data_IF_384870035235
#
_entry.id   IF_384870035235
#
_cell.length_a   1.000
_cell.length_b   1.000
_cell.length_c   1.000
_cell.angle_alpha   90.00
_cell.angle_beta   90.00
_cell.angle_gamma   90.00
#
_symmetry.space_group_name_H-M   'P 1'
#
loop_
_entity.id
_entity.type
_entity.pdbx_description
1 polymer ?
#
# COMPACT_ATOMS: atom_id res chain seq x y z
N UNK A 1 -4.09 39.40 -22.87
CA UNK A 1 -2.97 37.93 -22.63
C UNK A 1 -2.73 37.99 -21.43
N UNK A 2 -1.71 38.92 -20.32
CA UNK A 2 -1.25 38.78 -19.26
C UNK A 2 -1.92 37.88 -18.58
N UNK A 3 -3.82 38.49 -18.30
CA UNK A 3 -4.70 37.64 -17.78
C UNK A 3 -4.91 36.08 -17.53
N UNK A 4 -4.81 35.43 -18.86
CA UNK A 4 -4.98 33.83 -19.25
C UNK A 4 -3.61 33.50 -18.63
N UNK A 5 -2.62 34.38 -18.90
CA UNK A 5 -1.08 33.61 -18.58
C UNK A 5 -0.88 33.36 -16.63
N UNK A 6 -1.80 33.74 -16.16
CA UNK A 6 -1.77 34.10 -14.52
C UNK A 6 -2.85 32.86 -14.06
N UNK A 7 -3.99 32.74 -14.98
CA UNK A 7 -4.69 31.51 -14.58
C UNK A 7 -4.26 30.63 -15.13
N UNK A 8 -3.84 29.90 -16.33
CA UNK A 8 -2.86 28.76 -16.61
C UNK A 8 -1.34 28.13 -15.54
N UNK A 9 -0.72 29.53 -14.67
CA UNK A 9 0.12 29.53 -13.68
C UNK A 9 -0.37 28.68 -12.19
N UNK A 10 -1.85 29.17 -12.33
CA UNK A 10 -2.45 28.64 -10.64
C UNK A 10 -2.77 27.38 -11.02
N UNK A 11 -3.40 27.01 -12.27
CA UNK A 11 -3.48 25.78 -12.76
C UNK A 11 -2.36 24.76 -12.18
N UNK A 12 -1.29 25.03 -13.02
CA UNK A 12 -0.22 24.25 -12.19
C UNK A 12 0.66 24.09 -10.50
N UNK A 13 -0.01 25.20 -10.07
CA UNK A 13 0.12 25.09 -8.15
C UNK A 13 -0.70 24.21 -7.46
N UNK A 14 -1.75 23.78 -7.98
CA UNK A 14 -3.03 23.11 -7.79
C UNK A 14 -2.48 21.65 -7.57
N UNK A 15 -1.28 20.90 -8.45
CA UNK A 15 -0.95 19.40 -8.70
C UNK A 15 -0.40 19.70 -6.71
N UNK A 16 -0.81 19.31 -6.09
CA UNK A 16 -0.17 18.95 -4.77
C UNK A 16 0.41 17.74 -5.15
N UNK A 17 2.18 18.20 -4.79
CA UNK A 17 2.72 17.19 -4.77
C UNK A 17 2.40 16.00 -3.50
N UNK A 18 1.38 15.32 -3.68
CA UNK A 18 1.19 14.18 -3.00
C UNK A 18 2.98 13.65 -2.96
N UNK A 19 3.81 13.53 -1.68
CA UNK A 19 5.18 13.59 -1.15
C UNK A 19 4.84 12.08 -1.71
N UNK A 20 5.84 11.62 -2.61
CA UNK A 20 5.46 10.47 -3.80
C UNK A 20 6.05 9.62 -2.75
N UNK A 21 5.31 8.79 -2.13
CA UNK A 21 6.00 8.08 -1.14
C UNK A 21 6.65 6.51 -1.66
N UNK A 22 7.46 6.42 -0.95
CA UNK A 22 8.64 5.25 -1.67
C UNK A 22 7.83 4.09 -1.72
N UNK A 23 7.11 3.57 -1.72
CA UNK A 23 5.52 2.79 -1.75
C UNK A 23 4.88 2.66 -2.27
N UNK A 24 4.36 1.38 -3.06
CA UNK A 24 3.63 0.84 -3.75
C UNK A 24 2.25 2.06 -3.95
N UNK A 25 1.82 2.70 -4.82
CA UNK A 25 0.48 3.28 -4.87
C UNK A 25 -1.22 2.60 -4.96
N UNK A 26 -1.83 3.04 -4.30
CA UNK A 26 -3.54 2.67 -3.90
C UNK A 26 -3.50 2.62 -5.72
N UNK A 27 -3.46 3.05 -6.67
CA UNK A 27 -4.10 2.95 -8.50
C UNK A 27 -3.26 1.30 -8.35
N UNK A 28 -1.70 1.19 -8.41
CA UNK A 28 -0.98 0.20 -8.86
C UNK A 28 -1.72 -0.95 -7.92
N UNK A 29 -1.57 -0.90 -6.40
CA UNK A 29 -2.34 -2.15 -6.02
C UNK A 29 -3.60 -2.31 -6.47
N UNK A 30 -4.72 -1.60 -6.63
CA UNK A 30 -6.07 -2.11 -7.84
C UNK A 30 -5.60 -2.70 -9.09
N UNK A 31 -4.63 -2.24 -9.89
CA UNK A 31 -4.03 -2.39 -11.06
C UNK A 31 -3.83 -4.13 -10.86
N UNK A 32 -3.02 -4.65 -9.66
CA UNK A 32 -2.26 -6.00 -9.47
C UNK A 32 -3.89 -6.52 -8.89
N UNK A 33 -4.33 -6.19 -8.12
CA UNK A 33 -5.96 -6.69 -7.83
C UNK A 33 -7.09 -7.19 -8.66
N UNK A 34 -6.89 -6.33 -9.80
CA UNK A 34 -7.52 -6.84 -10.77
C UNK A 34 -7.40 -7.37 -11.55
N UNK A 35 -6.07 -7.29 -12.35
CA UNK A 35 -5.33 -8.23 -13.41
C UNK A 35 -5.20 -9.73 -12.57
N UNK A 36 -5.13 -10.45 -11.44
CA UNK A 36 -5.65 -11.36 -10.42
C UNK A 36 -3.93 -11.96 -10.93
N UNK A 37 -3.06 -11.60 -11.82
CA UNK A 37 -1.65 -12.14 -12.04
C UNK A 37 -0.33 -11.91 -11.30
N UNK A 38 0.40 -12.96 -11.21
CA UNK A 38 1.52 -12.51 -10.23
C UNK A 38 2.32 -12.16 -11.35
N UNK A 39 2.23 -12.35 -12.71
CA UNK A 39 3.02 -11.66 -13.40
C UNK A 39 3.25 -9.76 -13.54
N UNK A 40 1.96 -9.56 -13.37
CA UNK A 40 1.29 -8.04 -13.59
C UNK A 40 2.19 -7.55 -12.07
N UNK A 41 1.80 -8.24 -10.90
CA UNK A 41 2.61 -7.97 -9.62
C UNK A 41 3.75 -7.92 -9.87
N UNK A 42 4.23 -8.52 -10.28
CA UNK A 42 5.97 -8.93 -10.58
C UNK A 42 6.03 -7.18 -11.45
N UNK A 43 5.67 -7.57 -12.43
CA UNK A 43 6.10 -6.44 -13.49
C UNK A 43 5.92 -4.38 -12.29
N UNK A 44 4.87 -4.14 -12.25
CA UNK A 44 4.40 -3.38 -11.43
C UNK A 44 5.17 -3.02 -10.41
N UNK A 45 5.84 -4.08 -9.19
CA UNK A 45 6.12 -4.08 -7.95
C UNK A 45 7.89 -3.70 -8.12
N UNK A 46 8.47 -4.22 -9.59
CA UNK A 46 10.32 -4.31 -9.54
C UNK A 46 10.53 -3.56 -10.05
N UNK A 47 9.55 -2.44 -11.19
CA UNK A 47 9.94 -1.65 -11.54
C UNK A 47 9.77 -0.96 -10.61
N UNK A 48 9.35 -0.57 -9.41
CA UNK A 48 8.77 0.47 -8.24
C UNK A 48 10.26 -0.11 -7.15
N UNK A 49 11.04 -1.09 -7.28
CA UNK A 49 12.30 -1.61 -6.64
C UNK A 49 12.10 -2.10 -5.74
N UNK A 50 10.75 -2.95 -5.44
CA UNK A 50 10.58 -3.64 -5.11
C UNK A 50 11.72 -5.36 -5.14
N UNK A 51 11.78 -6.34 -3.72
CA UNK A 51 12.66 -7.54 -4.29
C UNK A 51 11.67 -8.65 -4.04
N UNK A 52 11.65 -9.52 -5.13
CA UNK A 52 10.78 -10.64 -4.77
C UNK A 52 11.50 -11.71 -3.56
N UNK A 53 10.92 -11.80 -2.52
CA UNK A 53 11.27 -12.91 -1.37
C UNK A 53 11.22 -14.06 -1.68
N UNK A 54 9.70 -14.82 -1.94
CA UNK A 54 9.48 -15.83 -2.24
C UNK A 54 8.08 -16.41 -1.77
N UNK A 55 7.88 -17.39 -1.63
CA UNK A 55 6.31 -17.67 -1.05
C UNK A 55 6.41 -17.96 0.49
N UNK A 56 5.32 -17.43 1.09
CA UNK A 56 4.98 -17.67 2.53
C UNK A 56 4.19 -18.57 2.36
N UNK A 57 3.79 -19.42 3.83
CA UNK A 57 2.70 -20.46 3.80
C UNK A 57 1.86 -20.58 5.30
N UNK A 58 1.08 -20.37 5.29
CA UNK A 58 0.25 -20.25 6.82
C UNK A 58 -1.05 -21.29 6.77
N UNK A 59 -1.96 -21.02 7.70
CA UNK A 59 -2.98 -21.58 7.89
C UNK A 59 -3.77 -21.00 6.79
N UNK A 60 -4.14 -19.75 6.30
CA UNK A 60 -4.98 -19.41 5.37
C UNK A 60 -4.51 -19.64 3.62
N UNK A 61 -3.49 -20.32 3.76
CA UNK A 61 -2.77 -20.07 1.86
C UNK A 61 -1.02 -20.00 1.62
N UNK A 62 -1.08 -19.64 0.89
CA UNK A 62 -0.21 -19.33 -0.29
C UNK A 62 -0.01 -17.97 -0.47
N UNK A 63 1.07 -17.22 -0.07
CA UNK A 63 1.83 -15.48 -0.56
C UNK A 63 2.90 -15.42 -0.89
N UNK A 64 3.00 -14.65 -2.26
CA UNK A 64 4.24 -14.10 -2.59
C UNK A 64 4.11 -12.84 -2.36
N UNK A 65 5.78 -12.94 -2.13
CA UNK A 65 6.32 -11.75 -1.01
C UNK A 65 7.06 -10.70 -1.70
N UNK A 66 6.74 -9.16 -1.66
CA UNK A 66 8.32 -8.34 -2.15
C UNK A 66 8.33 -7.67 -1.20
N UNK A 67 9.61 -7.55 -1.02
CA UNK A 67 9.90 -6.18 0.12
C UNK A 67 11.02 -5.08 -0.80
N UNK A 68 10.13 -3.47 0.03
CA UNK A 68 11.22 -2.67 -0.13
C UNK A 68 11.97 -2.20 1.10
N UNK A 69 12.93 -1.83 0.86
CA UNK A 69 13.70 -1.07 2.36
C UNK A 69 13.82 -1.95 3.50
N UNK A 70 13.14 -3.21 3.58
CA UNK A 70 13.73 -3.99 4.40
C UNK A 70 13.84 -5.67 4.33
N UNK A 71 14.18 -6.01 5.54
CA UNK A 71 14.52 -7.52 5.47
C UNK A 71 13.53 -8.36 5.85
N UNK A 72 13.59 -9.89 5.71
CA UNK A 72 13.06 -10.74 5.94
C UNK A 72 13.81 -12.05 6.97
N UNK A 73 13.25 -12.80 7.98
CA UNK A 73 13.49 -14.09 8.43
C UNK A 73 13.15 -15.05 7.20
N UNK A 74 13.51 -16.11 7.65
CA UNK A 74 13.02 -17.35 6.95
C UNK A 74 11.73 -17.70 7.20
N UNK A 75 11.11 -16.95 8.00
CA UNK A 75 9.63 -17.39 7.96
C UNK A 75 9.40 -15.40 8.02
N UNK A 76 9.58 -15.07 6.80
CA UNK A 76 9.05 -14.01 6.38
C UNK A 76 8.59 -12.53 7.19
N UNK A 77 9.21 -12.99 8.25
CA UNK A 77 9.44 -11.70 9.34
C UNK A 77 9.53 -10.67 9.19
N UNK A 78 9.63 -9.15 8.93
CA UNK A 78 10.22 -8.36 8.90
C UNK A 78 11.40 -7.97 9.88
N UNK A 79 12.64 -7.83 9.95
CA UNK A 79 13.69 -7.82 10.38
C UNK A 79 14.91 -7.00 10.45
N UNK A 80 14.35 -6.26 9.50
CA UNK A 80 15.44 -4.73 9.46
C UNK A 80 14.94 -3.48 8.35
N UNK A 81 14.84 -1.98 8.82
CA UNK A 81 14.36 -1.24 8.56
C UNK A 81 15.21 -0.33 7.86
N UNK A 82 15.34 -0.24 6.55
CA UNK A 82 16.48 0.97 6.13
C UNK A 82 15.54 2.37 6.26
N UNK A 83 16.52 3.28 6.00
CA UNK A 83 15.78 4.73 6.38
C UNK A 83 15.06 4.77 5.45
N UNK A 84 14.10 5.57 4.89
CA UNK A 84 12.63 6.09 4.16
C UNK A 84 11.49 5.12 4.71
N UNK A 85 10.56 4.40 3.64
CA UNK A 85 9.44 3.93 3.62
C UNK A 85 9.24 2.37 3.08
N UNK A 86 9.75 2.05 4.37
CA UNK A 86 10.02 0.23 4.47
C UNK A 86 8.57 -0.05 4.00
N UNK A 87 8.56 -1.10 3.03
CA UNK A 87 7.17 -1.78 3.31
C UNK A 87 6.94 -3.06 2.36
N UNK A 88 5.88 -3.96 2.58
CA UNK A 88 5.99 -5.29 2.39
C UNK A 88 4.30 -5.20 0.87
N UNK A 89 4.69 -6.26 0.17
CA UNK A 89 3.24 -6.53 -0.58
C UNK A 89 3.66 -7.89 -0.57
N UNK A 90 2.11 -8.57 -0.33
CA UNK A 90 1.96 -9.66 -0.58
C UNK A 90 0.71 -9.77 -1.33
N UNK A 91 0.90 -11.02 -2.32
CA UNK A 91 -0.05 -11.61 -3.06
C UNK A 91 -0.28 -12.48 -2.70
N UNK A 92 -1.70 -13.16 -2.79
CA UNK A 92 -2.36 -14.30 -2.06
C UNK A 92 -2.35 -14.61 -3.92
N UNK A 93 -1.67 -16.34 -3.71
CA UNK A 93 -2.10 -17.53 -5.00
C UNK A 93 -3.00 -17.23 -5.54
N UNK A 94 -4.08 -17.41 -5.13
CA UNK A 94 -5.34 -17.13 -5.71
C UNK A 94 -5.97 -15.72 -6.53
N UNK A 95 -5.08 -14.57 -6.33
CA UNK A 95 -5.52 -13.50 -6.95
C UNK A 95 -6.83 -12.65 -6.37
N UNK A 96 -6.98 -13.30 -5.04
CA UNK A 96 -8.44 -12.62 -4.19
C UNK A 96 -7.75 -11.13 -3.41
N UNK A 97 -6.57 -11.25 -2.75
CA UNK A 97 -6.74 -10.65 -1.82
C UNK A 97 -4.41 -9.47 -2.45
N UNK A 98 -4.89 -8.16 -1.70
CA UNK A 98 -3.41 -8.25 -2.17
C UNK A 98 -2.96 -6.85 -0.84
N UNK A 99 -2.27 -7.72 0.31
CA UNK A 99 -1.82 -6.84 1.32
C UNK A 99 -0.36 -5.95 1.05
N UNK A 100 -0.58 -4.52 1.63
CA UNK A 100 0.24 -3.32 1.41
C UNK A 100 0.75 -2.83 3.24
N UNK A 101 2.18 -3.72 3.50
CA UNK A 101 2.11 -3.34 5.03
C UNK A 101 3.19 -2.51 4.67
N UNK A 102 3.03 -1.64 5.44
CA UNK A 102 3.55 -0.12 5.96
C UNK A 102 3.87 0.40 7.37
N UNK A 103 5.29 1.20 7.56
CA UNK A 103 5.56 0.87 8.82
C UNK A 103 5.39 1.97 9.50
N UNK A 104 5.55 3.19 8.38
CA UNK A 104 5.89 4.71 8.66
C UNK A 104 4.10 4.77 8.60
N UNK A 105 3.87 5.77 9.64
CA UNK A 105 2.30 6.18 9.94
C UNK A 105 2.57 7.65 8.67
N UNK A 106 3.62 8.41 8.45
CA UNK A 106 3.13 9.27 7.19
C UNK A 106 2.57 8.60 5.98
N UNK A 107 3.24 7.10 5.51
CA UNK A 107 3.36 6.49 4.36
C UNK A 107 1.72 6.14 4.70
N UNK A 108 1.54 5.55 5.97
CA UNK A 108 0.21 4.92 5.67
C UNK A 108 -1.28 5.95 5.80
N UNK A 109 -0.91 7.19 6.19
CA UNK A 109 -1.45 8.15 5.87
C UNK A 109 -1.69 8.83 4.55
N UNK A 110 -0.42 8.90 3.75
CA UNK A 110 -0.60 9.16 2.24
C UNK A 110 -1.35 7.98 1.72
N UNK A 111 -1.21 6.75 1.61
CA UNK A 111 -2.24 5.37 0.93
C UNK A 111 -3.67 6.35 1.11
N UNK A 112 -3.89 6.20 2.99
CA UNK A 112 -5.46 6.67 2.95
C UNK A 112 -6.12 8.20 2.12
N UNK A 113 -5.08 8.74 1.90
CA UNK A 113 -5.36 10.22 1.41
C UNK A 113 -5.68 10.11 -0.08
N UNK A 114 -5.14 9.18 -0.81
CA UNK A 114 -5.42 8.53 -2.31
C UNK A 114 -6.14 7.83 -2.18
N UNK A 115 -6.83 6.89 -1.56
CA UNK A 115 -7.97 6.06 -1.44
C UNK A 115 -9.13 7.24 -1.37
N UNK A 116 -8.84 8.55 -0.59
CA UNK A 116 -9.91 9.42 -0.38
C UNK A 116 -9.97 9.91 -1.83
N UNK A 117 -8.73 10.77 -2.55
CA UNK A 117 -9.07 11.25 -3.73
C UNK A 117 -9.33 10.64 -4.92
N UNK A 118 -9.33 9.28 -4.88
CA UNK A 118 -9.58 8.66 -5.93
C UNK A 118 -11.45 8.59 -5.91
N UNK A 119 -11.74 9.36 -4.41
CA UNK A 119 -13.57 9.08 -4.27
C UNK A 119 -14.26 7.89 -3.52
N UNK A 120 -13.46 7.34 -3.00
CA UNK A 120 -13.64 6.26 -1.89
C UNK A 120 -14.54 7.00 -0.90
N UNK A 121 -15.93 6.18 -0.47
CA UNK A 121 -16.66 6.26 0.71
C UNK A 121 -15.27 5.48 1.83
N UNK A 122 -14.83 6.60 2.64
CA UNK A 122 -13.95 6.49 3.94
C UNK A 122 -14.46 5.30 4.55
N UNK A 123 -15.78 4.85 4.91
CA UNK A 123 -16.74 4.91 5.51
C UNK A 123 -16.26 5.41 7.20
N UNK A 124 -17.35 5.18 8.28
CA UNK A 124 -17.18 5.63 9.61
C UNK A 124 -16.50 3.79 9.74
N UNK A 125 -15.58 4.91 10.70
CA UNK A 125 -14.66 3.39 11.37
C UNK A 125 -15.58 2.64 12.44
N UNK A 126 -15.42 1.51 12.05
CA UNK A 126 -16.62 0.16 12.48
C UNK A 126 -16.25 0.62 13.95
N UNK A 127 -17.70 1.49 14.88
CA UNK A 127 -17.15 1.21 16.11
C UNK A 127 -17.18 0.13 16.79
N UNK A 128 -16.98 -1.31 16.72
CA UNK A 128 -16.67 -2.63 17.07
C UNK A 128 -15.42 -3.03 16.82
N UNK A 129 -14.33 -2.58 16.34
CA UNK A 129 -12.95 -3.01 15.71
C UNK A 129 -12.21 -1.61 15.56
N UNK A 130 -11.54 -1.45 16.94
CA UNK A 130 -10.12 -0.43 17.22
C UNK A 130 -9.31 -0.73 15.58
N UNK A 131 -9.20 0.43 15.14
CA UNK A 131 -8.17 0.62 14.20
C UNK A 131 -8.68 -0.16 12.92
N UNK A 132 -9.14 -0.45 12.39
CA UNK A 132 -9.98 -0.93 11.08
C UNK A 132 -11.29 0.30 10.42
N UNK A 133 -10.44 0.60 9.39
CA UNK A 133 -11.53 1.39 8.21
C UNK A 133 -11.71 1.09 6.65
N UNK A 134 -12.96 0.44 6.73
CA UNK A 134 -13.39 0.25 5.42
C UNK A 134 -13.48 0.72 4.52
N UNK A 135 -13.07 0.51 3.46
CA UNK A 135 -13.10 1.99 1.99
C UNK A 135 -14.00 1.49 0.96
N UNK A 136 -15.36 1.85 0.38
CA UNK A 136 -15.79 1.40 -0.90
C UNK A 136 -16.34 2.28 -1.97
N UNK A 137 -16.28 1.98 -2.79
CA UNK A 137 -16.67 2.75 -4.44
C UNK A 137 -17.24 1.19 -4.91
N UNK A 138 -18.22 2.16 -5.98
CA UNK A 138 -19.09 1.13 -6.89
C UNK A 138 -18.24 0.95 -7.79
N UNK A 139 -18.54 -0.67 -8.32
CA UNK A 139 -17.40 -1.10 -9.13
C UNK A 139 -16.08 -1.21 -8.92
N UNK A 140 -15.30 -1.02 -8.12
CA UNK A 140 -14.14 -0.87 -7.29
C UNK A 140 -13.95 -2.09 -6.10
N UNK A 141 -12.70 -2.69 -6.03
CA UNK A 141 -12.26 -3.41 -5.05
C UNK A 141 -12.19 -2.79 -3.78
N UNK A 142 -12.88 -3.69 -2.50
CA UNK A 142 -13.11 -2.25 -1.23
C UNK A 142 -11.37 -2.52 -0.98
N UNK A 143 -10.65 -1.30 0.22
CA UNK A 143 -9.91 -1.43 0.72
C UNK A 143 -10.11 -1.38 2.01
N UNK A 144 -9.60 -1.97 2.95
CA UNK A 144 -9.57 -1.85 4.09
C UNK A 144 -7.83 -1.57 5.05
N UNK A 145 -8.04 -0.36 5.51
CA UNK A 145 -7.05 0.00 6.71
C UNK A 145 -7.26 -0.53 7.82
N UNK A 146 -6.20 -1.61 8.25
CA UNK A 146 -5.96 -1.77 9.45
C UNK A 146 -4.74 -1.28 10.11
N UNK A 147 -5.08 -1.07 11.48
CA UNK A 147 -3.76 -0.53 12.34
C UNK A 147 -3.49 -2.08 13.16
N UNK A 148 -2.16 -3.04 12.89
CA UNK A 148 -1.96 -3.98 13.98
C UNK A 148 -1.03 -3.48 14.69
N UNK A 149 -1.53 -3.68 16.18
CA UNK A 149 -0.98 -3.71 17.34
C UNK A 149 0.08 -4.83 17.74
N UNK A 150 0.44 -5.02 16.52
CA UNK A 150 2.05 -6.29 17.11
C UNK A 150 3.09 -5.75 17.97
N UNK A 151 2.82 -6.68 19.00
CA UNK A 151 4.22 -6.18 20.10
C UNK A 151 5.15 -6.75 18.67
N UNK A 152 6.14 -6.19 17.93
CA UNK A 152 6.93 -6.71 17.34
C UNK A 152 7.76 -7.78 18.65
N UNK A 153 8.10 -8.67 17.56
CA UNK A 153 9.48 -9.37 19.30
C UNK A 153 10.38 -8.88 19.05
N UNK A 154 11.19 -8.03 17.80
CA UNK A 154 12.45 -7.27 17.96
C UNK A 154 12.32 -6.34 18.76
N UNK A 155 11.20 -5.55 19.51
CA UNK A 155 11.44 -4.13 19.77
C UNK A 155 11.45 -4.41 21.24
N UNK A 156 12.21 -5.62 21.48
CA UNK A 156 12.52 -6.12 22.96
C UNK A 156 14.13 -6.65 23.25
N UNK A 157 14.77 -5.94 22.82
CA UNK A 157 16.08 -6.35 22.48
C UNK A 157 17.13 -4.42 22.60
#
# INVERSE_FOLDING_TARGET
>A
MKKILLLIMTLIVSMTTFAQSDIVSVADAIKIFQTKTLYTGQQVLEKQGYIYKGISTDSYGKDHNWVKNMNLTKDFVPTAFAKGNSSMVQLDNTGKTVYVYVINRTAFAGLQAQVRAMGYDMGKAAKSSKGTLICTKDNQPTITFMTLQMPLPFCMQ
#
